data_IF_782580226293
#
_entry.id   IF_782580226293
#
_cell.length_a   1.000
_cell.length_b   1.000
_cell.length_c   1.000
_cell.angle_alpha   90.00
_cell.angle_beta   90.00
_cell.angle_gamma   90.00
#
_symmetry.space_group_name_H-M   'P 1'
#
loop_
_entity.id
_entity.type
_entity.pdbx_description
1 polymer ?
#
# COMPACT_ATOMS: atom_id res chain seq x y z
N UNK A 1 53.00 -69.64 -43.70
CA UNK A 1 53.74 -69.72 -41.81
C UNK A 1 53.87 -68.20 -42.48
N UNK A 2 52.70 -66.99 -41.58
CA UNK A 2 52.84 -65.72 -41.62
C UNK A 2 53.38 -64.54 -42.93
N UNK A 3 52.82 -63.46 -42.62
CA UNK A 3 52.23 -62.55 -42.51
C UNK A 3 51.18 -61.58 -43.16
N UNK A 4 50.37 -61.62 -42.66
CA UNK A 4 48.79 -60.17 -42.59
C UNK A 4 49.87 -58.62 -42.27
N UNK A 5 49.90 -58.13 -43.11
CA UNK A 5 50.39 -56.40 -42.85
C UNK A 5 48.70 -55.98 -43.07
N UNK A 6 48.69 -55.12 -42.01
CA UNK A 6 47.17 -54.48 -41.43
C UNK A 6 47.78 -53.34 -42.14
N UNK A 7 47.20 -52.33 -43.00
CA UNK A 7 46.88 -50.81 -43.13
C UNK A 7 45.63 -50.01 -42.13
N UNK A 8 46.35 -49.02 -41.24
CA UNK A 8 45.87 -48.47 -40.55
C UNK A 8 44.75 -47.55 -41.69
N UNK A 9 43.35 -47.56 -41.43
CA UNK A 9 42.49 -46.93 -41.81
C UNK A 9 42.08 -45.74 -41.01
N UNK A 10 42.72 -44.24 -40.59
CA UNK A 10 42.24 -43.42 -39.93
C UNK A 10 41.25 -42.89 -39.95
N UNK A 11 40.10 -43.17 -39.19
CA UNK A 11 38.60 -42.77 -39.75
C UNK A 11 38.86 -41.52 -38.26
N UNK A 12 38.65 -40.28 -38.96
CA UNK A 12 38.60 -39.10 -38.70
C UNK A 12 37.17 -38.89 -38.48
N UNK A 13 37.08 -39.10 -36.76
CA UNK A 13 35.90 -38.79 -36.32
C UNK A 13 35.26 -37.06 -36.73
N UNK A 14 34.49 -36.89 -37.54
CA UNK A 14 33.57 -35.56 -37.29
C UNK A 14 32.89 -35.95 -36.13
N UNK A 15 33.07 -35.08 -35.26
CA UNK A 15 32.75 -34.64 -33.97
C UNK A 15 31.50 -33.37 -34.51
N UNK A 16 30.12 -33.63 -33.87
CA UNK A 16 29.20 -33.04 -33.92
C UNK A 16 29.57 -31.37 -33.99
N UNK A 17 30.15 -30.56 -34.84
CA UNK A 17 29.81 -29.21 -35.00
C UNK A 17 29.14 -28.48 -33.60
N UNK A 18 29.36 -28.49 -32.41
CA UNK A 18 28.45 -28.02 -31.34
C UNK A 18 27.13 -26.77 -32.04
N UNK A 19 26.02 -27.41 -31.79
CA UNK A 19 24.73 -26.87 -31.78
C UNK A 19 25.16 -25.63 -31.04
N UNK A 20 25.89 -24.41 -31.80
CA UNK A 20 26.00 -22.94 -31.28
C UNK A 20 24.51 -22.65 -30.69
N UNK A 21 23.99 -23.16 -29.51
CA UNK A 21 22.44 -22.13 -29.04
C UNK A 21 23.16 -20.91 -29.08
N UNK A 22 22.34 -20.51 -30.43
CA UNK A 22 22.20 -19.00 -30.69
C UNK A 22 22.02 -18.31 -29.01
N UNK A 23 22.40 -17.23 -28.45
CA UNK A 23 22.52 -16.90 -27.23
C UNK A 23 20.46 -16.43 -27.77
N UNK A 24 19.87 -16.29 -26.88
CA UNK A 24 18.41 -16.22 -26.98
C UNK A 24 18.24 -14.71 -27.28
N UNK A 25 17.88 -14.76 -28.68
CA UNK A 25 17.50 -13.23 -29.63
C UNK A 25 17.20 -12.45 -27.94
N UNK A 26 18.05 -11.47 -27.45
CA UNK A 26 17.74 -10.77 -26.20
C UNK A 26 16.34 -9.65 -26.04
N UNK A 27 15.58 -9.98 -26.14
CA UNK A 27 14.01 -9.19 -26.42
C UNK A 27 13.83 -9.25 -25.14
N UNK A 28 13.02 -8.08 -24.43
CA UNK A 28 11.91 -8.37 -23.44
C UNK A 28 11.16 -9.44 -24.38
N UNK A 29 9.74 -10.08 -23.68
CA UNK A 29 8.81 -10.97 -23.87
C UNK A 29 7.79 -10.69 -23.48
N UNK A 30 7.73 -10.07 -22.25
CA UNK A 30 6.04 -9.76 -21.56
C UNK A 30 6.73 -8.70 -20.42
N UNK A 31 5.69 -8.14 -20.24
CA UNK A 31 5.77 -7.24 -19.14
C UNK A 31 4.63 -7.64 -18.18
N UNK A 32 4.61 -7.41 -16.81
CA UNK A 32 3.82 -7.54 -16.11
C UNK A 32 4.26 -6.43 -14.92
N UNK A 33 2.50 -5.61 -14.77
CA UNK A 33 2.69 -4.30 -14.14
C UNK A 33 1.82 -4.43 -12.84
N UNK A 34 2.46 -4.67 -12.04
CA UNK A 34 1.79 -4.47 -10.26
C UNK A 34 1.57 -3.40 -10.03
N UNK A 35 0.69 -2.45 -9.57
CA UNK A 35 0.13 -1.70 -9.43
C UNK A 35 -0.36 -1.41 -8.27
N UNK A 36 -0.18 -0.44 -6.94
CA UNK A 36 -1.13 0.54 -6.16
C UNK A 36 -1.81 1.16 -6.82
N UNK A 37 -3.14 1.57 -6.51
CA UNK A 37 -4.38 2.63 -6.79
C UNK A 37 -2.97 3.76 -6.89
N UNK A 38 -3.77 4.89 -7.45
CA UNK A 38 -3.12 6.25 -7.23
C UNK A 38 -4.04 6.90 -5.80
N UNK A 39 -3.35 8.10 -5.81
CA UNK A 39 -3.89 9.07 -4.71
C UNK A 39 -5.53 9.20 -4.44
N UNK A 40 -5.82 8.52 -3.46
CA UNK A 40 -6.74 8.39 -2.74
C UNK A 40 -7.46 9.00 -2.01
N UNK A 41 -8.70 9.19 -1.26
CA UNK A 41 -8.77 9.82 0.43
C UNK A 41 -8.85 8.51 1.30
N UNK A 42 -8.92 9.48 2.56
CA UNK A 42 -8.10 8.46 3.30
C UNK A 42 -9.23 7.44 4.13
N UNK A 43 -8.69 6.26 4.46
CA UNK A 43 -9.58 5.16 4.83
C UNK A 43 -10.15 5.81 6.34
N UNK A 44 -10.59 4.98 7.06
CA UNK A 44 -11.31 5.38 8.52
C UNK A 44 -9.89 4.52 9.35
N UNK A 45 -10.12 4.59 10.68
CA UNK A 45 -9.18 4.28 11.63
C UNK A 45 -10.04 2.86 12.17
N UNK A 46 -9.43 1.79 11.65
CA UNK A 46 -9.92 0.49 11.92
C UNK A 46 -11.64 0.37 10.65
N UNK A 47 -12.48 0.10 11.83
CA UNK A 47 -13.85 0.14 10.54
C UNK A 47 -14.76 1.31 10.62
N UNK A 48 -14.87 2.49 11.57
CA UNK A 48 -15.46 3.16 11.67
C UNK A 48 -14.72 4.54 10.57
N UNK A 49 -15.55 5.05 9.83
CA UNK A 49 -15.39 6.14 8.99
C UNK A 49 -14.45 7.23 8.73
N UNK A 50 -14.18 8.10 8.41
CA UNK A 50 -13.30 9.26 9.16
C UNK A 50 -14.47 10.51 9.37
N UNK A 51 -14.60 10.97 11.12
CA UNK A 51 -15.35 11.51 11.24
C UNK A 51 -14.90 13.16 12.19
N UNK A 52 -15.63 13.89 12.77
CA UNK A 52 -15.47 14.66 13.25
C UNK A 52 -14.97 14.49 14.65
N UNK A 53 -15.95 13.64 15.33
CA UNK A 53 -15.92 12.62 16.33
C UNK A 53 -14.75 11.89 16.82
N UNK A 54 -14.47 11.01 15.48
CA UNK A 54 -13.23 10.33 15.77
C UNK A 54 -12.02 11.43 15.87
N UNK A 55 -11.71 12.44 15.02
CA UNK A 55 -10.51 13.09 14.68
C UNK A 55 -10.53 13.59 16.07
N UNK A 56 -11.34 14.68 16.27
CA UNK A 56 -11.66 15.11 18.05
C UNK A 56 -10.91 13.97 19.27
N UNK A 57 -10.75 12.90 18.72
CA UNK A 57 -10.20 12.40 20.08
C UNK A 57 -8.78 12.03 19.90
N UNK A 58 -7.76 12.13 18.34
CA UNK A 58 -6.61 12.10 18.55
C UNK A 58 -6.15 13.42 17.72
N UNK A 59 -7.18 14.18 17.15
CA UNK A 59 -6.41 15.68 16.96
C UNK A 59 -6.63 16.53 18.14
N UNK A 60 -6.04 17.32 18.79
CA UNK A 60 -6.17 18.47 19.73
C UNK A 60 -5.34 19.62 19.25
N UNK A 61 -4.73 19.67 18.32
CA UNK A 61 -3.98 20.81 18.06
C UNK A 61 -4.51 21.69 16.70
N UNK A 62 -5.54 22.68 16.95
CA UNK A 62 -6.70 23.27 16.52
C UNK A 62 -5.54 23.84 15.28
N UNK A 63 -4.29 23.71 14.70
CA UNK A 63 -3.78 24.11 13.46
C UNK A 63 -3.70 22.97 12.59
N UNK A 64 -3.91 21.67 13.04
CA UNK A 64 -3.65 20.82 12.09
C UNK A 64 -5.15 20.71 11.26
N UNK A 65 -5.73 21.06 10.09
CA UNK A 65 -6.54 20.59 9.16
C UNK A 65 -6.44 19.12 8.80
N UNK A 66 -7.26 18.33 8.48
CA UNK A 66 -7.43 16.88 8.52
C UNK A 66 -8.95 17.61 7.24
N UNK A 67 -9.17 17.24 6.26
CA UNK A 67 -10.36 18.12 5.34
C UNK A 67 -11.31 16.76 5.42
N UNK A 68 -12.40 16.91 5.94
CA UNK A 68 -13.61 15.38 5.96
C UNK A 68 -14.34 15.64 4.85
N UNK A 69 -14.01 16.11 3.93
CA UNK A 69 -15.20 16.29 2.74
C UNK A 69 -14.70 15.85 1.78
N UNK A 70 -15.63 15.15 1.16
CA UNK A 70 -14.87 13.96 -0.35
C UNK A 70 -14.85 15.43 -1.61
N UNK A 71 -15.04 16.55 -1.28
CA UNK A 71 -15.23 17.43 -2.02
C UNK A 71 -14.03 18.34 -2.26
N UNK A 72 -13.20 18.52 -0.79
CA UNK A 72 -11.83 18.93 -0.76
C UNK A 72 -10.77 17.95 -1.17
N UNK A 73 -11.08 16.79 -0.95
CA UNK A 73 -9.89 15.51 -1.77
C UNK A 73 -10.79 15.60 -3.21
N UNK A 74 -11.70 15.89 -3.56
CA UNK A 74 -12.01 15.36 -5.22
C UNK A 74 -12.08 14.17 -5.32
N UNK A 75 -12.89 13.20 -4.15
CA UNK A 75 -13.12 12.14 -5.11
C UNK A 75 -14.82 12.10 -4.63
N UNK A 76 -15.59 13.53 -4.71
CA UNK A 76 -17.02 12.97 -5.25
C UNK A 76 -17.31 13.32 -6.44
N UNK A 77 -18.42 12.30 -6.67
CA UNK A 77 -18.74 11.99 -8.02
C UNK A 77 -20.17 12.85 -8.09
N UNK A 78 -20.93 13.49 -6.98
CA UNK A 78 -22.26 13.93 -7.07
C UNK A 78 -22.18 15.29 -7.05
N UNK A 79 -21.33 15.91 -6.51
CA UNK A 79 -20.92 17.15 -6.38
C UNK A 79 -21.57 17.51 -4.36
N UNK A 80 -22.26 16.47 -3.82
CA UNK A 80 -22.59 16.61 -2.72
C UNK A 80 -22.23 17.51 -1.93
N UNK A 81 -21.99 18.14 -0.98
CA UNK A 81 -21.73 19.45 -0.57
C UNK A 81 -21.05 18.56 1.04
N UNK A 82 -22.17 17.29 1.86
CA UNK A 82 -22.48 16.56 2.95
C UNK A 82 -21.42 15.29 2.16
N UNK A 83 -20.75 15.27 1.38
CA UNK A 83 -20.41 13.41 1.77
C UNK A 83 -19.10 13.41 2.06
N UNK A 84 -19.09 12.72 2.88
CA UNK A 84 -17.69 12.39 3.63
C UNK A 84 -16.31 11.87 2.73
N UNK A 85 -15.17 12.33 3.31
CA UNK A 85 -14.08 11.68 2.08
C UNK A 85 -14.23 9.76 2.89
N UNK A 86 -14.16 9.64 1.71
CA UNK A 86 -14.15 8.00 1.17
C UNK A 86 -12.38 7.54 0.80
N UNK A 87 -12.28 6.51 1.00
CA UNK A 87 -10.76 5.61 0.39
C UNK A 87 -11.61 5.45 -1.18
N UNK A 88 -12.15 6.34 -1.64
CA UNK A 88 -12.30 6.74 -3.63
C UNK A 88 -10.75 6.83 -3.99
N UNK A 89 -10.70 7.02 -5.24
CA UNK A 89 -9.43 7.59 -5.79
C UNK A 89 -10.14 9.34 -6.58
N UNK A 90 -8.81 9.60 -5.85
CA UNK A 90 -9.39 11.28 -6.38
C UNK A 90 -9.25 11.82 -7.81
N UNK A 91 -9.24 12.67 -8.05
CA UNK A 91 -9.19 13.56 -9.40
C UNK A 91 -8.26 13.98 -10.06
N UNK A 92 -7.13 14.18 -8.89
CA UNK A 92 -5.70 14.04 -9.04
C UNK A 92 -5.10 12.89 -8.98
N UNK A 93 -4.94 12.28 -8.11
CA UNK A 93 -4.64 10.84 -8.51
C UNK A 93 -5.37 9.92 -9.59
N UNK A 94 -6.07 10.26 -10.06
CA UNK A 94 -6.63 9.49 -11.34
C UNK A 94 -5.55 10.21 -12.66
N UNK A 95 -5.49 12.26 -12.63
CA UNK A 95 -4.46 12.62 -13.30
C UNK A 95 -2.90 12.08 -13.31
N UNK A 96 -2.40 11.84 -12.05
CA UNK A 96 -0.96 11.52 -11.97
C UNK A 96 -0.56 9.92 -12.77
N UNK A 97 -1.79 9.02 -12.28
CA UNK A 97 -1.63 7.53 -13.10
C UNK A 97 -1.62 7.70 -14.08
N UNK A 98 -2.49 8.34 -15.04
CA UNK A 98 -2.41 8.64 -16.67
C UNK A 98 -1.23 8.74 -16.67
N UNK A 99 -0.50 10.13 -16.45
CA UNK A 99 0.92 10.51 -16.43
C UNK A 99 1.78 9.36 -16.54
N UNK A 100 1.52 8.60 -15.45
CA UNK A 100 2.66 7.10 -15.09
C UNK A 100 2.04 6.45 -16.43
N UNK A 101 1.01 6.23 -16.72
CA UNK A 101 1.09 5.40 -17.85
C UNK A 101 2.04 5.94 -19.30
N UNK A 102 1.68 7.24 -19.42
CA UNK A 102 2.18 8.07 -20.87
C UNK A 102 3.44 7.86 -20.95
N UNK A 103 4.29 7.96 -19.00
CA UNK A 103 5.64 7.84 -19.02
C UNK A 103 5.92 6.49 -19.66
N UNK A 104 5.66 5.42 -19.04
CA UNK A 104 5.80 3.97 -19.45
C UNK A 104 5.71 3.74 -20.67
N UNK A 105 4.73 4.52 -22.01
CA UNK A 105 4.53 4.45 -22.93
C UNK A 105 5.71 4.88 -23.60
N UNK A 106 5.92 6.21 -23.78
CA UNK A 106 7.13 6.96 -23.95
C UNK A 106 8.00 6.49 -23.59
N UNK A 107 8.67 5.96 -22.34
CA UNK A 107 9.97 5.34 -22.22
C UNK A 107 10.33 4.25 -21.75
N UNK A 108 9.43 3.20 -21.64
CA UNK A 108 9.22 2.06 -21.48
C UNK A 108 8.73 1.27 -22.10
N UNK A 109 9.12 -0.16 -22.70
CA UNK A 109 9.06 -1.02 -23.79
C UNK A 109 8.37 -0.50 -24.58
N UNK A 110 9.27 0.80 -25.58
CA UNK A 110 8.66 1.01 -27.43
C UNK A 110 8.59 -0.46 -27.91
N UNK A 111 9.23 -1.31 -27.75
CA UNK A 111 9.10 -2.79 -28.29
C UNK A 111 7.86 -3.24 -28.35
N UNK A 112 6.92 -3.01 -27.16
CA UNK A 112 5.67 -3.82 -27.17
C UNK A 112 4.56 -2.60 -27.22
N UNK A 113 4.13 -1.06 -26.93
CA UNK A 113 3.62 -0.32 -27.39
C UNK A 113 3.60 -0.65 -29.05
N UNK A 114 3.42 -1.64 -30.08
CA UNK A 114 3.50 -2.13 -30.99
C UNK A 114 2.41 -3.36 -30.73
N UNK A 115 2.00 -3.80 -29.76
CA UNK A 115 1.11 -4.54 -28.67
C UNK A 115 -0.39 -4.10 -29.52
N UNK A 116 -0.84 -5.10 -30.26
CA UNK A 116 -2.12 -4.61 -30.19
C UNK A 116 -3.04 -4.64 -28.54
N UNK A 117 -4.42 -3.48 -28.87
CA UNK A 117 -4.93 -3.63 -27.71
C UNK A 117 -6.30 -5.03 -27.14
N UNK A 118 -5.73 -6.24 -28.12
CA UNK A 118 -5.92 -7.29 -28.27
C UNK A 118 -5.22 -8.10 -27.20
N UNK A 119 -3.81 -7.91 -27.06
CA UNK A 119 -2.96 -8.97 -26.69
C UNK A 119 -2.45 -8.07 -25.24
N UNK A 120 -2.69 -6.94 -24.85
CA UNK A 120 -3.56 -6.02 -23.59
C UNK A 120 -4.55 -7.10 -22.64
N UNK A 121 -3.89 -6.90 -21.28
CA UNK A 121 -5.46 -6.81 -20.55
C UNK A 121 -4.98 -6.46 -18.84
N UNK A 122 -6.23 -6.14 -18.43
CA UNK A 122 -5.67 -5.38 -17.01
C UNK A 122 -6.58 -6.14 -16.11
N UNK A 123 -6.39 -6.49 -14.89
CA UNK A 123 -6.90 -6.79 -13.84
C UNK A 123 -7.22 -5.52 -13.21
N UNK A 124 -8.20 -5.23 -12.08
CA UNK A 124 -8.59 -4.94 -10.91
C UNK A 124 -9.06 -5.04 -10.05
N UNK A 125 -8.87 -5.20 -8.66
CA UNK A 125 -9.70 -5.57 -7.66
C UNK A 125 -11.28 -4.30 -7.52
N UNK A 126 -12.25 -4.98 -7.09
CA UNK A 126 -13.20 -4.64 -7.15
C UNK A 126 -14.26 -3.51 -6.66
N UNK A 127 -12.93 -2.56 -6.34
CA UNK A 127 -13.55 -1.61 -5.90
C UNK A 127 -12.76 -0.32 -6.21
N UNK A 128 -13.53 0.72 -6.42
CA UNK A 128 -13.58 1.95 -7.49
C UNK A 128 -11.82 2.70 -7.54
N UNK A 129 -11.52 2.79 -6.65
CA UNK A 129 -10.06 3.53 -6.49
C UNK A 129 -8.84 2.51 -7.31
N UNK A 130 -9.14 1.34 -7.44
CA UNK A 130 -8.48 -0.03 -8.29
C UNK A 130 -8.73 0.07 -9.50
N UNK A 131 -10.24 0.02 -9.84
CA UNK A 131 -10.89 -0.28 -11.15
C UNK A 131 -10.68 1.57 -11.83
N UNK A 132 -10.41 2.67 -11.43
CA UNK A 132 -10.41 3.63 -11.72
C UNK A 132 -8.55 3.97 -11.92
N UNK A 133 -8.22 3.33 -11.25
CA UNK A 133 -6.79 3.12 -11.37
C UNK A 133 -5.62 2.76 -12.78
N UNK A 134 -6.31 1.50 -12.70
CA UNK A 134 -6.44 0.48 -14.06
C UNK A 134 -6.67 1.16 -15.28
N UNK A 135 -7.87 1.84 -15.38
CA UNK A 135 -8.43 2.43 -16.76
C UNK A 135 -7.26 4.00 -16.52
N UNK A 136 -7.30 4.46 -15.66
CA UNK A 136 -6.22 5.95 -15.66
C UNK A 136 -5.14 5.44 -16.24
N UNK A 137 -4.41 4.43 -15.85
CA UNK A 137 -2.88 4.15 -16.55
C UNK A 137 -3.02 3.68 -18.06
N UNK A 138 -4.21 2.78 -18.38
CA UNK A 138 -4.41 2.06 -19.54
C UNK A 138 -4.86 3.61 -20.45
N UNK A 139 -5.22 4.42 -20.23
CA UNK A 139 -5.79 5.50 -21.20
C UNK A 139 -4.18 6.22 -21.65
N UNK A 140 -3.45 6.37 -20.71
CA UNK A 140 -2.09 6.55 -20.66
C UNK A 140 -1.27 5.89 -21.48
N UNK A 141 -1.30 4.64 -21.25
CA UNK A 141 -0.11 3.31 -21.96
C UNK A 141 -0.96 3.49 -23.17
N UNK A 142 -1.97 3.32 -23.02
CA UNK A 142 -2.97 3.00 -24.77
C UNK A 142 -3.87 3.56 -25.38
N UNK A 143 -3.69 5.31 -25.89
CA UNK A 143 -4.73 6.02 -25.48
C UNK A 143 -5.84 6.02 -26.67
N UNK A 144 -5.40 5.05 -27.80
CA UNK A 144 -6.34 4.69 -28.83
C UNK A 144 -6.97 3.41 -28.51
N UNK A 145 -6.68 2.60 -27.73
CA UNK A 145 -7.37 1.81 -27.02
C UNK A 145 -8.59 1.71 -26.49
N UNK A 146 -10.03 2.40 -26.53
CA UNK A 146 -10.50 2.78 -25.49
C UNK A 146 -11.82 1.78 -24.97
N UNK A 147 -11.51 0.46 -25.60
CA UNK A 147 -12.07 -0.36 -25.07
C UNK A 147 -11.38 -1.34 -23.94
N UNK A 148 -10.39 -1.01 -23.77
CA UNK A 148 -9.27 -1.72 -22.99
C UNK A 148 -9.45 -1.21 -21.48
N UNK A 149 -10.33 -2.11 -20.89
CA UNK A 149 -11.38 -1.81 -19.85
C UNK A 149 -10.36 -3.08 -18.81
N UNK A 150 -10.57 -2.70 -17.49
CA UNK A 150 -9.85 -3.70 -16.39
C UNK A 150 -10.89 -4.77 -16.61
N UNK A 151 -10.56 -6.36 -16.28
CA UNK A 151 -11.19 -7.40 -15.52
C UNK A 151 -11.12 -7.25 -13.87
N UNK A 152 -12.49 -6.74 -13.77
CA UNK A 152 -12.73 -6.99 -11.73
C UNK A 152 -13.21 -7.71 -11.74
N UNK A 153 -14.59 -9.05 -12.67
CA UNK A 153 -15.79 -9.94 -12.11
C UNK A 153 -14.62 -11.12 -11.89
N UNK A 154 -14.73 -11.30 -10.69
CA UNK A 154 -13.88 -12.68 -9.72
C UNK A 154 -12.49 -13.03 -9.86
N UNK A 155 -11.86 -11.34 -9.86
CA UNK A 155 -10.79 -10.90 -9.29
C UNK A 155 -10.52 -10.88 -7.64
N UNK A 156 -11.68 -11.27 -6.65
CA UNK A 156 -11.23 -10.72 -5.20
C UNK A 156 -10.33 -11.93 -4.77
N UNK A 157 -10.23 -13.28 -5.32
CA UNK A 157 -9.01 -14.19 -5.12
C UNK A 157 -7.59 -13.73 -5.00
N UNK A 158 -7.42 -12.67 -6.35
CA UNK A 158 -6.32 -12.46 -7.41
C UNK A 158 -5.31 -11.55 -5.89
N UNK A 159 -6.28 -10.48 -5.40
CA UNK A 159 -6.27 -9.53 -4.58
C UNK A 159 -6.20 -9.38 -3.46
N UNK A 160 -7.61 -10.15 -2.66
CA UNK A 160 -7.88 -10.24 -1.39
C UNK A 160 -7.58 -11.26 -0.75
N UNK A 161 -6.72 -12.52 -0.98
CA UNK A 161 -6.99 -13.95 -0.51
C UNK A 161 -6.69 -14.04 0.85
N UNK A 162 -5.75 -12.95 1.48
CA UNK A 162 -5.40 -13.06 2.96
C UNK A 162 -6.51 -12.29 3.77
N UNK A 163 -7.65 -12.02 3.34
CA UNK A 163 -8.77 -11.31 3.89
C UNK A 163 -9.69 -12.22 3.86
N UNK A 164 -10.19 -12.92 3.02
CA UNK A 164 -11.05 -13.77 2.17
C UNK A 164 -11.27 -15.18 2.95
N UNK A 165 -12.52 -15.01 4.06
CA UNK A 165 -12.70 -16.52 5.07
C UNK A 165 -13.08 -17.45 4.16
N UNK A 166 -12.99 -17.79 2.83
CA UNK A 166 -13.11 -19.30 1.91
C UNK A 166 -11.71 -19.15 0.83
N UNK A 167 -11.19 -18.28 1.58
CA UNK A 167 -9.58 -18.55 0.51
C UNK A 167 -8.65 -19.79 1.42
N UNK A 168 -7.81 -20.59 0.43
CA UNK A 168 -7.36 -21.63 1.10
C UNK A 168 -6.04 -21.02 1.78
N UNK A 169 -5.42 -19.84 2.00
CA UNK A 169 -4.80 -19.53 2.96
C UNK A 169 -5.31 -18.58 3.50
N UNK A 170 -5.13 -19.05 5.24
CA UNK A 170 -5.75 -18.47 6.33
C UNK A 170 -4.95 -17.03 6.78
N UNK A 171 -5.83 -15.99 7.33
CA UNK A 171 -5.03 -15.05 7.78
C UNK A 171 -3.73 -15.47 8.86
N UNK A 172 -2.79 -14.65 8.99
CA UNK A 172 -1.32 -15.03 10.04
C UNK A 172 -1.96 -15.18 10.93
N UNK A 173 -1.82 -16.04 12.07
CA UNK A 173 -2.27 -16.78 13.42
C UNK A 173 -1.11 -15.70 14.32
N UNK A 174 -1.58 -15.50 15.40
CA UNK A 174 -1.61 -14.16 16.43
C UNK A 174 0.28 -14.57 16.69
N UNK A 175 0.48 -16.16 16.94
CA UNK A 175 1.88 -16.67 16.80
C UNK A 175 3.09 -16.28 16.23
N UNK A 176 2.48 -16.15 15.27
CA UNK A 176 3.01 -16.00 13.41
C UNK A 176 3.30 -14.33 13.58
N UNK A 177 2.80 -13.38 14.19
CA UNK A 177 3.06 -11.96 13.64
C UNK A 177 3.71 -11.58 15.54
N UNK A 178 3.30 -12.52 16.69
CA UNK A 178 4.45 -12.14 17.47
C UNK A 178 6.06 -12.72 17.37
N UNK A 179 6.14 -13.58 16.46
CA UNK A 179 7.29 -14.14 16.20
C UNK A 179 8.00 -13.52 15.24
N UNK A 180 7.36 -12.60 14.41
CA UNK A 180 8.01 -11.98 13.39
C UNK A 180 8.84 -10.25 14.44
N UNK A 181 7.52 -9.93 15.07
CA UNK A 181 7.72 -8.43 15.71
C UNK A 181 8.65 -9.05 17.24
N UNK A 182 9.04 -9.63 17.44
CA UNK A 182 9.82 -10.64 18.74
C UNK A 182 9.18 -10.66 20.32
N UNK A 183 7.68 -10.29 20.13
CA UNK A 183 7.21 -9.77 21.48
C UNK A 183 5.52 -9.99 20.89
N UNK A 184 4.85 -10.07 22.06
CA UNK A 184 3.19 -9.90 22.15
C UNK A 184 2.82 -8.40 21.98
N UNK A 185 3.27 -7.62 21.43
CA UNK A 185 3.22 -6.22 20.93
C UNK A 185 4.09 -5.80 19.52
N UNK A 186 4.03 -4.28 19.37
CA UNK A 186 4.84 -3.58 17.87
C UNK A 186 5.54 -2.68 18.96
N UNK A 187 6.33 -2.97 19.95
CA UNK A 187 7.75 -2.12 20.74
C UNK A 187 8.92 -2.32 20.02
N UNK A 188 9.65 -3.36 19.60
CA UNK A 188 10.69 -3.58 19.00
C UNK A 188 10.59 -2.72 17.72
N UNK A 189 9.52 -2.93 16.98
CA UNK A 189 9.43 -2.06 15.62
C UNK A 189 9.13 -1.10 15.60
N UNK A 190 8.34 -0.38 16.93
CA UNK A 190 8.46 1.18 17.30
C UNK A 190 9.53 2.02 17.41
N UNK A 191 10.37 1.02 17.80
CA UNK A 191 11.45 1.58 17.60
C UNK A 191 12.56 2.24 16.44
N UNK A 192 12.21 1.35 15.65
CA UNK A 192 12.50 1.90 14.43
C UNK A 192 12.16 3.35 13.53
N UNK A 193 11.16 3.88 14.41
CA UNK A 193 10.29 4.65 13.96
C UNK A 193 9.96 5.91 14.74
N UNK A 194 10.47 5.79 15.93
CA UNK A 194 10.06 6.00 17.43
C UNK A 194 10.22 7.99 17.05
N UNK A 195 11.33 8.08 16.88
CA UNK A 195 11.56 9.93 16.26
C UNK A 195 10.32 10.23 15.21
N UNK A 196 9.97 9.92 14.38
CA UNK A 196 8.70 10.21 13.33
C UNK A 196 7.38 9.46 14.11
N UNK A 197 7.04 8.54 15.06
CA UNK A 197 5.65 8.77 15.66
C UNK A 197 6.02 9.75 16.78
N UNK A 198 7.27 10.31 17.12
CA UNK A 198 6.75 11.33 18.29
C UNK A 198 6.65 12.91 17.67
N UNK A 199 7.00 13.04 16.05
CA UNK A 199 6.69 14.14 15.33
C UNK A 199 5.04 13.76 15.13
N UNK A 200 4.91 12.80 14.63
CA UNK A 200 3.12 12.83 14.59
C UNK A 200 2.31 13.31 15.74
N UNK A 201 3.09 12.70 17.19
CA UNK A 201 2.32 12.87 18.00
C UNK A 201 1.91 14.86 18.62
N UNK A 202 3.34 15.11 18.38
CA UNK A 202 2.98 16.71 18.29
C UNK A 202 2.97 17.20 17.31
N UNK A 203 2.77 16.89 16.14
CA UNK A 203 1.85 17.61 15.18
C UNK A 203 0.38 17.49 15.90
N UNK A 204 -0.25 16.52 16.04
CA UNK A 204 -1.40 15.84 16.76
C UNK A 204 -1.83 16.58 18.31
N UNK A 205 -0.53 17.52 18.62
CA UNK A 205 -1.02 17.12 20.09
C UNK A 205 -2.00 15.64 20.74
N UNK A 206 -1.47 15.32 20.50
CA UNK A 206 -2.46 13.84 21.00
C UNK A 206 -2.40 13.64 22.12
N UNK A 207 -3.01 13.48 22.88
CA UNK A 207 -4.74 12.85 22.92
C UNK A 207 -5.48 13.15 23.75
N UNK A 208 -6.99 12.65 23.56
CA UNK A 208 -7.94 12.71 24.57
C UNK A 208 -7.48 11.02 25.34
N UNK A 209 -8.11 11.58 26.83
CA UNK A 209 -7.71 10.56 27.75
C UNK A 209 -8.56 9.22 27.24
N UNK A 210 -9.31 9.44 26.65
CA UNK A 210 -11.26 7.95 25.69
C UNK A 210 -10.00 7.08 25.28
N UNK A 211 -8.94 7.63 24.56
CA UNK A 211 -8.00 6.79 23.28
C UNK A 211 -7.21 5.72 24.72
N UNK A 212 -6.67 6.37 25.51
CA UNK A 212 -5.49 5.32 26.14
C UNK A 212 -6.45 4.76 27.70
N UNK A 213 -7.91 4.81 28.15
CA UNK A 213 -8.15 3.98 28.69
C UNK A 213 -9.06 3.18 28.24
N UNK A 214 -8.71 1.96 28.40
CA UNK A 214 -9.49 0.70 27.61
C UNK A 214 -10.55 0.48 28.48
N UNK A 215 -10.84 0.81 29.56
CA UNK A 215 -11.33 0.52 30.83
C UNK A 215 -12.53 1.57 32.06
N UNK A 216 -12.79 2.68 31.73
CA UNK A 216 -13.55 3.70 31.97
C UNK A 216 -14.93 3.18 32.26
N UNK A 217 -15.46 1.90 31.96
CA UNK A 217 -16.84 1.79 32.17
C UNK A 217 -16.67 0.73 33.42
N UNK A 218 -15.97 0.71 33.80
CA UNK A 218 -15.73 0.26 35.57
C UNK A 218 -15.36 1.08 36.24
N UNK A 219 -15.98 1.62 37.09
CA UNK A 219 -16.51 2.18 38.36
C UNK A 219 -15.41 1.75 39.25
N UNK A 220 -14.11 2.47 39.50
CA UNK A 220 -12.98 2.64 40.56
C UNK A 220 -12.85 4.45 40.79
N UNK A 221 -13.20 4.64 41.40
CA UNK A 221 -12.65 6.04 42.24
C UNK A 221 -11.50 6.09 42.86
N UNK A 222 -10.20 5.68 42.19
CA UNK A 222 -8.95 6.21 42.62
C UNK A 222 -7.49 5.62 42.05
N UNK A 223 -7.40 6.89 41.01
CA UNK A 223 -5.84 6.51 40.53
C UNK A 223 -5.33 8.22 40.29
N UNK A 224 -5.26 8.83 41.03
CA UNK A 224 -4.81 10.06 41.29
C UNK A 224 -3.37 10.44 40.95
N UNK A 225 -2.53 9.27 40.49
CA UNK A 225 -1.44 9.34 40.36
C UNK A 225 -0.70 8.87 39.12
N UNK A 226 -1.22 8.68 37.81
CA UNK A 226 -1.15 8.36 36.46
C UNK A 226 -0.74 9.76 35.67
N UNK A 227 0.37 10.08 35.12
CA UNK A 227 0.48 11.43 34.25
C UNK A 227 -0.57 11.52 33.56
N UNK A 228 -1.27 12.48 33.73
CA UNK A 228 -2.87 13.05 33.07
C UNK A 228 -2.21 13.25 31.54
N UNK A 229 -1.47 12.66 31.06
CA UNK A 229 -0.91 12.83 29.39
C UNK A 229 -0.70 11.36 28.46
N UNK A 230 -2.00 11.27 28.20
CA UNK A 230 -2.85 10.69 26.76
C UNK A 230 -1.64 10.62 25.55
N UNK A 231 -0.91 10.13 25.32
CA UNK A 231 -0.09 10.54 23.96
C UNK A 231 -0.15 9.33 22.97
N UNK A 232 0.23 9.28 21.88
CA UNK A 232 0.13 8.45 21.11
C UNK A 232 1.34 7.15 21.37
N UNK A 233 2.14 7.11 22.50
CA UNK A 233 2.42 5.67 23.29
C UNK A 233 1.74 5.34 24.16
N UNK A 234 0.83 6.33 24.77
CA UNK A 234 0.23 5.39 25.68
C UNK A 234 -1.16 4.68 25.44
N UNK A 235 -0.82 4.73 23.97
CA UNK A 235 -2.13 3.99 23.25
C UNK A 235 -1.90 2.43 23.55
N UNK A 236 -2.97 1.76 24.18
CA UNK A 236 -2.76 0.14 24.75
C UNK A 236 -2.94 -0.40 23.66
N UNK A 237 -1.93 -1.82 23.75
CA UNK A 237 -1.89 -2.65 22.49
C UNK A 237 -3.09 -3.57 22.57
N UNK A 238 -3.57 -3.44 21.68
CA UNK A 238 -4.99 -4.52 21.13
C UNK A 238 -5.01 -5.42 20.18
N UNK A 239 -4.86 -6.89 20.14
CA UNK A 239 -4.99 -7.54 18.95
C UNK A 239 -6.58 -7.57 18.55
N UNK A 240 -6.52 -7.54 17.33
CA UNK A 240 -7.84 -7.42 16.56
C UNK A 240 -7.45 -8.52 15.49
N UNK A 241 -6.60 -9.04 15.02
CA UNK A 241 -6.42 -10.26 13.97
C UNK A 241 -6.43 -9.57 12.54
N UNK A 242 -6.70 -8.53 12.26
CA UNK A 242 -7.14 -8.03 10.59
C UNK A 242 -5.77 -8.20 9.94
N UNK A 243 -6.52 -8.38 8.36
CA UNK A 243 -5.19 -8.89 7.55
C UNK A 243 -4.21 -7.63 7.51
N UNK A 244 -4.37 -6.91 7.69
CA UNK A 244 -3.14 -5.10 6.95
C UNK A 244 -2.92 -4.58 8.44
N UNK A 245 -3.43 -4.53 9.58
CA UNK A 245 -3.15 -3.83 10.97
C UNK A 245 -3.80 -4.92 11.72
N UNK A 246 -2.93 -5.95 12.09
CA UNK A 246 -3.96 -7.13 12.91
C UNK A 246 -3.55 -6.26 14.55
N UNK A 247 -2.95 -4.96 14.60
CA UNK A 247 -3.00 -4.61 16.16
C UNK A 247 -3.67 -3.12 16.30
N UNK A 248 -3.94 -3.06 17.44
CA UNK A 248 -4.11 -1.64 17.15
C UNK A 248 -3.62 -0.70 18.87
N UNK A 249 -3.07 -0.44 18.33
CA UNK A 249 -1.63 0.25 19.22
C UNK A 249 -0.98 1.40 18.85
N UNK A 250 0.02 1.83 19.33
CA UNK A 250 0.87 3.31 18.73
C UNK A 250 1.24 3.33 17.44
N UNK A 251 1.51 1.95 16.73
CA UNK A 251 2.17 2.14 15.02
C UNK A 251 1.29 2.08 14.52
N UNK A 252 0.05 1.47 14.72
CA UNK A 252 -1.25 1.63 13.61
C UNK A 252 -1.94 2.91 13.88
N UNK A 253 -2.08 3.27 14.97
CA UNK A 253 -2.71 4.83 15.06
C UNK A 253 -2.11 6.38 14.41
N UNK A 254 -0.46 5.94 14.95
CA UNK A 254 0.60 6.72 14.13
C UNK A 254 0.87 6.53 12.31
N UNK A 255 0.85 5.40 12.13
CA UNK A 255 0.55 5.09 10.32
C UNK A 255 -0.68 5.78 9.63
N UNK A 256 -1.52 5.58 9.90
CA UNK A 256 -3.33 6.31 9.87
C UNK A 256 -3.06 7.47 9.38
N UNK A 257 -2.24 8.80 10.75
CA UNK A 257 -1.96 10.29 10.55
C UNK A 257 -1.15 10.09 9.46
N UNK A 258 -0.14 9.40 9.41
CA UNK A 258 1.58 9.39 8.31
C UNK A 258 0.98 9.39 6.93
N UNK A 259 -0.37 8.40 6.54
CA UNK A 259 -0.79 8.32 5.20
C UNK A 259 -1.49 9.08 5.09
N UNK A 260 -2.27 9.88 5.96
CA UNK A 260 -3.41 11.14 5.85
C UNK A 260 -2.59 12.16 5.22
N UNK A 261 -1.41 12.32 6.09
CA UNK A 261 -0.56 13.72 5.82
C UNK A 261 0.22 13.77 4.26
N UNK A 262 0.49 12.02 3.88
CA UNK A 262 1.48 11.56 2.76
C UNK A 262 0.37 12.16 2.01
N UNK A 263 -0.67 11.35 1.86
CA UNK A 263 -1.92 11.48 0.89
C UNK A 263 -2.33 12.84 0.79
N UNK A 264 -2.65 13.83 2.09
CA UNK A 264 -3.01 14.89 1.61
C UNK A 264 -1.55 15.87 0.61
N UNK A 265 -0.55 15.56 0.91
CA UNK A 265 0.52 16.07 0.14
C UNK A 265 0.69 15.86 -1.23
N UNK A 266 0.18 14.48 -1.24
CA UNK A 266 0.56 13.62 -2.93
C UNK A 266 -0.79 14.40 -3.60
N UNK A 267 -1.60 14.70 -3.14
CA UNK A 267 -3.22 15.23 -3.50
C UNK A 267 -2.92 16.76 -3.54
N UNK A 268 -1.51 17.44 -3.86
CA UNK A 268 -1.73 19.07 -3.78
C UNK A 268 -2.62 19.77 -3.03
N UNK A 269 -2.71 19.37 -1.51
CA UNK A 269 -3.58 19.86 -0.65
C UNK A 269 -2.78 20.53 0.80
N UNK A 270 -3.65 21.60 1.14
CA UNK A 270 -2.28 22.50 1.99
C UNK A 270 -2.30 21.53 3.21
N UNK A 271 -0.78 21.66 3.66
CA UNK A 271 0.16 21.43 4.79
C UNK A 271 0.06 22.62 5.45
N UNK A 272 -0.02 22.08 7.03
CA UNK A 272 1.08 23.03 7.89
C UNK A 272 2.25 23.68 7.44
N UNK A 273 2.83 24.76 7.79
CA UNK A 273 3.55 25.28 6.75
C UNK A 273 5.11 24.90 7.62
N UNK A 274 4.72 24.13 8.97
CA UNK A 274 6.43 23.16 8.95
C UNK A 274 6.68 22.25 8.49
N UNK A 275 5.46 21.39 7.63
CA UNK A 275 5.57 20.17 7.13
C UNK A 275 6.11 20.62 5.81
N UNK A 276 7.52 20.16 5.57
CA UNK A 276 7.95 20.12 4.20
C UNK A 276 7.76 19.08 3.73
N UNK A 277 8.38 18.37 2.11
CA UNK A 277 8.26 17.32 1.67
C UNK A 277 9.00 16.51 2.04
N UNK A 278 10.33 16.98 2.34
CA UNK A 278 11.38 15.81 3.12
C UNK A 278 10.60 15.33 4.48
N UNK A 279 9.72 16.21 4.84
CA UNK A 279 9.34 15.94 6.49
C UNK A 279 8.16 15.09 6.63
N UNK A 280 7.24 15.39 5.29
CA UNK A 280 6.36 14.05 4.96
C UNK A 280 6.73 12.95 4.78
N UNK A 281 8.06 12.94 3.74
CA UNK A 281 8.56 11.82 2.85
C UNK A 281 8.97 10.77 4.94
N UNK A 282 9.66 11.94 5.56
CA UNK A 282 10.19 10.90 6.76
C UNK A 282 9.09 10.45 7.56
N UNK A 283 7.88 11.46 7.53
CA UNK A 283 6.91 10.67 8.57
C UNK A 283 5.87 9.53 7.99
N UNK A 284 6.31 9.56 6.07
CA UNK A 284 5.69 8.29 5.69
C UNK A 284 6.52 7.33 5.70
N UNK A 285 7.70 6.95 6.52
CA UNK A 285 8.15 5.42 6.92
C UNK A 285 7.68 4.82 8.11
N UNK A 286 6.81 5.97 8.75
CA UNK A 286 5.77 5.03 9.92
C UNK A 286 5.12 3.87 8.59
N UNK A 287 4.37 4.16 7.81
CA UNK A 287 4.17 3.54 7.18
C UNK A 287 3.99 2.51 6.38
N UNK A 288 5.56 2.46 5.60
CA UNK A 288 6.67 1.25 5.16
C UNK A 288 7.25 0.65 6.26
N UNK A 289 7.54 0.60 7.37
CA UNK A 289 7.51 -0.18 8.48
C UNK A 289 5.98 -1.28 8.77
N UNK A 290 5.17 -0.60 9.32
CA UNK A 290 3.74 -1.46 9.70
C UNK A 290 3.19 -1.59 8.28
N UNK A 291 3.27 -1.28 7.03
CA UNK A 291 3.27 -2.03 5.81
C UNK A 291 3.93 -3.75 5.88
N UNK A 292 5.22 -3.58 6.40
CA UNK A 292 6.14 -4.82 6.56
C UNK A 292 5.67 -6.26 7.64
N UNK A 293 4.80 -5.21 8.32
CA UNK A 293 4.06 -6.09 9.59
C UNK A 293 2.37 -6.77 8.75
N UNK A 294 2.43 -6.27 7.82
CA UNK A 294 0.80 -7.40 7.12
C UNK A 294 1.55 -8.76 6.41
N UNK A 295 0.29 -9.26 6.97
CA UNK A 295 0.55 -10.89 6.39
C UNK A 295 0.40 -11.20 5.06
N UNK A 296 0.63 -9.66 3.97
CA UNK A 296 0.51 -10.19 2.77
C UNK A 296 2.17 -9.98 1.66
N UNK A 297 3.04 -9.95 2.95
CA UNK A 297 4.37 -10.07 2.85
C UNK A 297 5.00 -11.36 3.14
N UNK A 298 4.70 -11.91 3.58
CA UNK A 298 4.68 -13.43 4.51
C UNK A 298 4.23 -14.52 3.43
#
# INVERSE_FOLDING_TARGET
>A
MLSWVAALLALGVLAPTGAAIAPPSSGLRQVIVLSRHGVRGPYGLGTEAPSEELLKKYVRNPNLDLPLSANAWGTSETEDPTETVSPKLTKHGFQVIQRMGEYFRDHLYQEFLNATCKETFAYADDNQRDNLTAIAFMSGLYPSCKDLVPITKQTQLLFEQGQNPTANCPVCSKAVYEGIVGSNDTRFVLQEVHEEVAEVNELLQCCAHSVCNLGDELNTPDRSDRSNTCDLFEIPTTWNGAFYLPWKDTLSNADYFSEWLLLQSLNNMTLPSQLTFEKILSLAKIHSVTFRLSCAYL
#
